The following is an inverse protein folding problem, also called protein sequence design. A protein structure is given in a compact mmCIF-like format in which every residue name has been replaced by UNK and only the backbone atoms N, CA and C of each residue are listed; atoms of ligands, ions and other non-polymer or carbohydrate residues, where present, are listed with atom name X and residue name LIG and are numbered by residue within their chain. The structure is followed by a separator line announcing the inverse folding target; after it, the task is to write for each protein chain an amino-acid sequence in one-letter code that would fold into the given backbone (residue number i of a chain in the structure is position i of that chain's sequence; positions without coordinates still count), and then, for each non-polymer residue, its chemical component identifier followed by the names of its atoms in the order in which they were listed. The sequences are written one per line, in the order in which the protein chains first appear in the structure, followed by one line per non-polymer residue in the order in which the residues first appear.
data_IF_697476431352
#
_entry.id   IF_697476431352
#
_cell.length_a   1.000
_cell.length_b   1.000
_cell.length_c   1.000
_cell.angle_alpha   90.00
_cell.angle_beta   90.00
_cell.angle_gamma   90.00
#
_symmetry.space_group_name_H-M   'P 1'
#
loop_
_entity.id
_entity.type
_entity.pdbx_description
1 polymer ?
#
# COMPACT_ATOMS: atom_id res chain seq x y z
N UNK A 1 7.45 -1.65 -14.46
CA UNK A 1 6.94 -1.06 -12.68
C UNK A 1 5.64 -2.25 -12.17
N UNK A 2 5.43 -3.70 -13.45
CA UNK A 2 4.92 -4.43 -12.41
C UNK A 2 5.31 -5.40 -11.73
N UNK A 3 6.67 -5.79 -12.48
CA UNK A 3 7.97 -6.70 -11.79
C UNK A 3 7.99 -5.82 -10.19
N UNK A 4 8.61 -4.53 -10.30
CA UNK A 4 8.27 -3.66 -8.95
C UNK A 4 7.39 -4.22 -7.88
N UNK A 5 6.49 -4.12 -8.85
CA UNK A 5 4.63 -4.32 -7.59
C UNK A 5 5.02 -5.77 -7.15
N UNK A 6 4.81 -7.00 -7.53
CA UNK A 6 4.91 -8.03 -7.35
C UNK A 6 6.21 -8.52 -6.18
N UNK A 7 7.49 -7.76 -6.59
CA UNK A 7 8.36 -7.99 -5.80
C UNK A 7 8.28 -7.32 -4.40
N UNK A 8 7.20 -5.95 -4.42
CA UNK A 8 7.42 -5.21 -2.83
C UNK A 8 6.01 -5.98 -2.07
N UNK A 9 4.99 -6.39 -3.16
CA UNK A 9 3.70 -7.08 -2.95
C UNK A 9 4.45 -8.77 -1.70
N UNK A 10 5.13 -8.95 -2.41
CA UNK A 10 5.48 -10.92 -2.12
C UNK A 10 6.68 -10.08 -0.46
N UNK A 11 7.43 -8.71 -0.59
CA UNK A 11 8.27 -8.35 0.10
C UNK A 11 7.47 -8.70 1.24
N UNK A 12 6.54 -7.70 1.43
CA UNK A 12 4.96 -7.20 2.33
C UNK A 12 4.97 -8.19 3.09
N UNK A 13 3.91 -9.15 2.21
CA UNK A 13 3.67 -10.36 3.20
C UNK A 13 4.52 -11.21 3.77
N UNK A 14 5.76 -11.49 3.27
CA UNK A 14 6.85 -12.08 4.11
C UNK A 14 6.89 -11.23 5.39
N UNK A 15 6.69 -10.01 5.65
CA UNK A 15 7.05 -9.34 6.60
C UNK A 15 5.86 -9.73 7.48
N UNK A 16 4.47 -10.50 7.14
CA UNK A 16 3.49 -10.92 8.43
C UNK A 16 2.44 -9.96 8.02
N UNK A 17 2.91 -8.89 6.95
CA UNK A 17 1.16 -8.16 6.43
C UNK A 17 -0.25 -9.13 5.86
N UNK A 18 -1.40 -9.29 6.40
CA UNK A 18 -2.41 -9.83 6.34
C UNK A 18 -2.80 -9.93 4.86
N UNK A 19 -2.32 -8.18 4.34
CA UNK A 19 -3.15 -7.55 3.08
C UNK A 19 -2.32 -6.62 2.59
N UNK A 20 -1.75 -5.94 1.32
CA UNK A 20 -1.36 -5.23 0.49
C UNK A 20 -2.11 -5.15 -1.21
N UNK A 21 -2.14 -3.49 -1.09
CA UNK A 21 -2.66 -3.01 -2.01
C UNK A 21 -1.81 -2.13 -2.25
N UNK A 22 -1.42 -2.33 -4.09
CA UNK A 22 -0.41 -0.87 -4.82
C UNK A 22 -1.02 -0.37 -5.23
N UNK A 23 -1.09 0.76 -5.87
CA UNK A 23 -1.86 1.27 -7.23
C UNK A 23 -0.66 2.30 -7.47
N UNK A 24 -0.56 2.24 -8.84
CA UNK A 24 0.25 3.43 -9.72
C UNK A 24 -0.39 4.17 -10.66
N UNK A 25 -0.12 5.42 -10.98
CA UNK A 25 -1.16 6.15 -11.33
C UNK A 25 -0.01 7.43 -12.61
N UNK A 26 -0.51 7.26 -13.77
CA UNK A 26 0.51 8.24 -14.95
C UNK A 26 1.02 7.27 -16.09
N UNK A 27 1.66 7.41 -16.90
CA UNK A 27 2.52 7.51 -17.66
C UNK A 27 3.49 6.01 -17.78
N UNK A 28 2.70 5.16 -17.53
CA UNK A 28 3.22 3.65 -16.98
C UNK A 28 3.79 3.06 -18.49
N UNK A 29 4.87 2.52 -18.57
CA UNK A 29 5.95 2.13 -19.42
C UNK A 29 5.81 3.16 -20.55
N UNK A 30 6.16 4.51 -20.41
CA UNK A 30 6.00 5.61 -21.38
C UNK A 30 5.09 5.67 -22.18
N UNK A 31 3.99 5.11 -22.12
CA UNK A 31 2.99 5.13 -22.64
C UNK A 31 2.58 6.93 -23.11
N UNK A 32 1.97 7.16 -23.87
CA UNK A 32 1.39 8.77 -24.16
C UNK A 32 0.28 8.96 -23.27
N UNK A 33 -0.75 7.71 -23.14
CA UNK A 33 -1.94 8.46 -22.27
C UNK A 33 -1.39 7.62 -20.55
N UNK A 34 -2.08 8.11 -19.80
CA UNK A 34 -1.91 7.97 -18.24
C UNK A 34 -2.64 6.75 -18.10
N UNK A 35 -2.42 5.79 -17.60
CA UNK A 35 -3.16 4.93 -16.51
C UNK A 35 -2.98 4.27 -15.38
N UNK A 36 -4.17 3.71 -14.48
CA UNK A 36 -3.87 3.66 -13.44
C UNK A 36 -4.19 2.02 -13.15
N UNK A 37 -2.91 1.13 -12.63
CA UNK A 37 -2.94 -0.06 -12.79
C UNK A 37 -2.96 -0.04 -11.02
N UNK A 38 -3.55 -1.07 -10.18
CA UNK A 38 -3.69 -1.33 -9.13
C UNK A 38 -3.63 -2.90 -8.96
N UNK A 39 -2.83 -3.46 -8.08
CA UNK A 39 -2.63 -4.93 -7.40
C UNK A 39 -2.61 -5.15 -6.49
N UNK A 40 -4.03 -6.23 -5.66
CA UNK A 40 -4.10 -6.24 -4.25
C UNK A 40 -3.56 -7.81 -4.16
N UNK A 41 -3.38 -7.94 -2.58
CA UNK A 41 -2.99 -9.60 -2.35
C UNK A 41 -3.12 -9.68 -0.89
N UNK A 42 -4.57 -11.00 -0.77
CA UNK A 42 -4.44 -10.47 0.59
C UNK A 42 -5.67 -9.83 1.17
N UNK A 43 -6.20 -9.75 2.43
CA UNK A 43 -7.39 -8.77 2.35
C UNK A 43 -7.18 -7.73 3.03
N UNK A 44 -8.15 -6.06 2.67
CA UNK A 44 -8.23 -5.10 3.01
C UNK A 44 -9.52 -4.80 2.97
N UNK A 45 -9.42 -4.64 4.57
CA UNK A 45 -11.18 -4.17 4.75
C UNK A 45 -11.24 -2.46 4.79
N UNK A 46 -11.62 -1.71 3.80
CA UNK A 46 -11.46 -0.46 3.88
C UNK A 46 -12.60 0.42 4.85
N UNK A 47 -13.88 -0.87 4.66
CA UNK A 47 -14.70 0.18 5.43
C UNK A 47 -14.60 -0.54 6.96
N UNK A 48 -13.96 -0.90 7.59
CA UNK A 48 -13.52 -1.62 9.20
C UNK A 48 -12.72 -0.73 9.55
N UNK A 49 -13.84 0.47 10.05
CA UNK A 49 -12.85 1.09 11.05
C UNK A 49 -11.67 0.80 12.04
N UNK A 50 -11.97 -0.75 12.63
CA UNK A 50 -10.84 -1.56 13.53
C UNK A 50 -9.84 -2.00 13.10
N UNK A 51 -10.03 -2.14 11.99
CA UNK A 51 -8.68 -2.35 10.85
C UNK A 51 -7.47 -1.53 10.67
N UNK A 52 -6.39 -1.98 11.47
CA UNK A 52 -5.44 -1.26 10.95
C UNK A 52 -4.61 -1.14 9.79
N UNK A 53 -4.60 -0.20 9.06
CA UNK A 53 -4.38 0.29 8.05
C UNK A 53 -3.46 1.11 7.64
N UNK A 54 -2.09 1.19 7.31
CA UNK A 54 -1.13 2.21 6.81
C UNK A 54 -1.44 2.30 5.35
N UNK A 55 -1.15 4.10 5.40
CA UNK A 55 -1.70 4.24 3.61
C UNK A 55 -0.38 5.31 3.96
N UNK A 56 0.52 5.33 2.75
CA UNK A 56 1.62 6.12 2.20
C UNK A 56 1.49 6.05 0.79
N UNK A 57 2.19 7.58 0.17
CA UNK A 57 1.84 7.80 -1.13
C UNK A 57 3.15 8.47 -1.46
N UNK A 58 3.92 7.86 -2.85
CA UNK A 58 4.99 8.57 -2.91
C UNK A 58 4.99 8.96 -4.28
N UNK A 59 5.72 9.45 -4.78
CA UNK A 59 5.81 10.16 -6.39
C UNK A 59 7.70 9.67 -6.88
N UNK A 60 7.46 9.11 -7.99
CA UNK A 60 8.44 8.43 -9.00
C UNK A 60 9.03 9.45 -9.99
N UNK A 61 9.71 10.14 -10.32
CA UNK A 61 10.31 11.19 -11.30
C UNK A 61 10.87 10.31 -12.55
N UNK A 62 10.08 10.76 -13.29
CA UNK A 62 10.86 9.47 -14.46
C UNK A 62 11.22 10.70 -15.89
N UNK A 63 11.86 10.22 -16.66
CA UNK A 63 12.06 11.31 -18.37
C UNK A 63 10.58 11.26 -18.62
N UNK A 64 9.45 10.61 -18.45
CA UNK A 64 8.05 10.98 -19.42
C UNK A 64 7.03 11.74 -18.54
N UNK A 65 7.64 12.30 -17.25
CA UNK A 65 6.54 12.74 -16.12
C UNK A 65 6.77 11.93 -14.86
N UNK A 66 6.04 12.39 -14.04
CA UNK A 66 5.92 11.96 -12.51
C UNK A 66 4.56 10.43 -12.42
N UNK A 67 5.32 9.91 -11.92
CA UNK A 67 4.53 8.38 -11.71
C UNK A 67 3.60 8.49 -10.13
N UNK A 68 2.50 8.42 -9.88
CA UNK A 68 1.95 8.46 -8.34
C UNK A 68 2.23 7.46 -7.66
N UNK A 69 2.41 6.43 -6.78
CA UNK A 69 2.42 5.31 -6.10
C UNK A 69 1.73 6.02 -4.66
N UNK A 70 0.86 4.73 -4.45
CA UNK A 70 -0.20 4.51 -3.54
C UNK A 70 -0.33 2.80 -2.83
N UNK A 71 0.04 3.08 -1.38
CA UNK A 71 0.41 1.83 -1.13
C UNK A 71 -0.93 1.75 -0.01
N UNK A 72 -0.98 0.40 0.25
CA UNK A 72 -2.05 0.07 1.40
C UNK A 72 -1.41 -1.47 1.89
N UNK A 73 -0.94 -1.13 3.74
CA UNK A 73 -0.88 -2.36 4.10
C UNK A 73 -1.74 -2.59 5.14
N UNK A 74 -2.29 -3.46 5.15
CA UNK A 74 -3.09 -4.30 6.44
C UNK A 74 -2.19 -5.22 7.40
N UNK A 75 -2.18 -4.71 8.52
CA UNK A 75 -1.09 -5.69 9.47
C UNK A 75 -2.71 -6.19 10.64
N UNK A 76 -3.63 -6.17 10.67
CA UNK A 76 -4.60 -6.67 11.70
C UNK A 76 -5.62 -6.07 12.31
N UNK A 77 -6.40 -6.50 12.71
CA UNK A 77 -7.35 -5.54 13.94
C UNK A 77 -6.67 -5.10 14.97
N UNK A 78 -6.99 -3.90 15.37
CA UNK A 78 -6.45 -3.10 17.17
C UNK A 78 -7.60 -3.45 18.01
N UNK A 79 -7.52 -4.35 18.95
CA UNK A 79 -8.47 -4.21 20.02
C UNK A 79 -8.19 -3.20 21.08
N UNK A 80 -9.23 -3.32 21.66
CA UNK A 80 -9.77 -2.20 22.88
C UNK A 80 -8.37 -1.85 23.54
N UNK A 81 -7.47 -3.26 24.10
CA UNK A 81 -6.43 -3.35 25.31
C UNK A 81 -5.39 -3.02 24.81
N UNK A 82 -5.15 -2.37 23.03
CA UNK A 82 -3.44 -1.69 23.30
C UNK A 82 -3.57 -0.40 23.01
N UNK A 83 -4.89 0.28 22.71
CA UNK A 83 -4.95 1.94 22.94
C UNK A 83 -4.24 2.66 24.15
N UNK A 84 -4.19 1.32 25.66
CA UNK A 84 -4.34 2.00 26.81
C UNK A 84 -1.96 1.36 26.75
N UNK A 85 -1.90 0.62 25.61
CA UNK A 85 -0.36 0.77 26.42
C UNK A 85 0.43 1.36 25.64
N UNK A 86 0.12 2.19 24.29
CA UNK A 86 0.26 3.02 23.72
C UNK A 86 0.93 4.25 24.29
N UNK A 87 -0.45 4.87 25.01
CA UNK A 87 -0.52 6.08 25.41
C UNK A 87 0.53 6.23 26.68
N UNK A 88 0.95 5.04 27.44
CA UNK A 88 1.60 4.65 28.90
C UNK A 88 3.26 4.46 28.32
N UNK A 89 3.03 4.49 26.97
CA UNK A 89 4.99 4.17 26.49
C UNK A 89 5.76 6.11 25.42
N UNK A 90 4.40 6.93 25.67
CA UNK A 90 4.84 8.02 25.52
C UNK A 90 5.05 8.81 26.65
#
# INVERSE_FOLDING_TARGET
YRRAMKRAMQSALRLGAKGIKVSISGRLAGNEIARTEWLREGSIPSHTLRADIDYAEAEALTTYGIIGIKVWIYKGEIFTKEFSQETNKR
#
